data_IF_898344505750
#
_entry.id   IF_898344505750
#
_cell.length_a   1.000
_cell.length_b   1.000
_cell.length_c   1.000
_cell.angle_alpha   90.00
_cell.angle_beta   90.00
_cell.angle_gamma   90.00
#
_symmetry.space_group_name_H-M   'P 1'
#
loop_
_entity.id
_entity.type
_entity.pdbx_description
1 polymer ?
#
# COMPACT_ATOMS: atom_id res chain seq x y z
N UNK A 1 -14.79 10.80 1.85
CA UNK A 1 -15.45 10.51 0.74
C UNK A 1 -15.19 8.47 0.90
N UNK A 2 -16.97 8.63 1.19
CA UNK A 2 -17.49 7.00 1.62
C UNK A 2 -16.89 5.45 0.73
N UNK A 3 -16.61 4.83 0.98
CA UNK A 3 -16.48 3.38 0.06
C UNK A 3 -17.98 3.20 -0.43
N UNK A 4 -18.97 3.45 -0.32
CA UNK A 4 -20.35 3.21 -1.01
C UNK A 4 -20.68 4.45 -1.94
N UNK A 5 -20.11 5.69 -1.60
CA UNK A 5 -20.38 6.68 -2.53
C UNK A 5 -19.25 6.70 -3.86
N UNK A 6 -18.34 6.07 -3.62
CA UNK A 6 -16.92 5.36 -4.93
C UNK A 6 -18.15 4.09 -5.68
N UNK A 7 -18.36 3.52 -5.03
CA UNK A 7 -19.23 2.13 -5.65
C UNK A 7 -20.37 2.68 -6.47
N UNK A 8 -20.67 3.61 -6.17
CA UNK A 8 -22.74 4.20 -6.52
C UNK A 8 -21.87 4.93 -7.83
N UNK A 9 -21.21 6.10 -7.32
CA UNK A 9 -20.99 6.95 -8.61
C UNK A 9 -19.96 6.40 -9.75
N UNK A 10 -19.11 5.39 -9.74
CA UNK A 10 -17.77 5.56 -10.48
C UNK A 10 -17.76 3.87 -10.76
N UNK A 11 -18.37 2.68 -10.85
CA UNK A 11 -18.24 1.34 -11.08
C UNK A 11 -17.67 0.77 -11.48
N UNK A 12 -17.04 1.62 -12.60
CA UNK A 12 -15.57 1.40 -13.52
C UNK A 12 -14.21 1.35 -13.03
N UNK A 13 -14.37 2.79 -12.19
CA UNK A 13 -13.01 2.79 -11.55
C UNK A 13 -12.60 1.65 -10.22
N UNK A 14 -13.78 1.46 -9.38
CA UNK A 14 -13.91 0.07 -8.83
C UNK A 14 -14.03 -0.88 -9.44
N UNK A 15 -13.76 -1.75 -10.49
CA UNK A 15 -13.83 -2.74 -10.97
C UNK A 15 -11.98 -2.58 -11.54
N UNK A 16 -11.71 -0.87 -11.88
CA UNK A 16 -10.26 -0.99 -11.92
C UNK A 16 -8.99 -1.34 -11.16
N UNK A 17 -9.77 -1.03 -9.79
CA UNK A 17 -8.53 -0.30 -8.78
C UNK A 17 -8.66 -2.33 -7.77
N UNK A 18 -9.75 -3.36 -8.15
CA UNK A 18 -9.44 -4.22 -7.97
C UNK A 18 -9.48 -5.34 -8.73
N UNK A 19 -8.92 -5.01 -10.15
CA UNK A 19 -7.95 -5.77 -10.95
C UNK A 19 -6.80 -5.71 -10.89
N UNK A 20 -6.34 -4.27 -10.55
CA UNK A 20 -4.64 -4.09 -10.34
C UNK A 20 -5.04 -2.94 -9.29
N UNK A 21 -4.98 -3.20 -8.26
CA UNK A 21 -4.62 -2.39 -6.52
C UNK A 21 -3.77 -1.59 -6.56
N UNK A 22 -2.28 -2.45 -6.98
CA UNK A 22 -0.77 -2.28 -6.73
C UNK A 22 -0.70 -0.59 -7.95
N UNK A 23 -1.28 -0.59 -9.27
CA UNK A 23 -0.86 0.19 -10.40
C UNK A 23 -1.83 1.37 -10.82
N UNK A 24 -3.12 1.13 -9.92
CA UNK A 24 -4.13 1.37 -9.89
C UNK A 24 -4.04 3.56 -9.49
N UNK A 25 -3.44 4.46 -10.15
CA UNK A 25 -3.79 5.65 -9.76
C UNK A 25 -5.11 6.41 -10.12
N UNK A 26 -4.96 6.82 -8.94
CA UNK A 26 -6.45 7.91 -8.42
C UNK A 26 -6.09 8.97 -9.27
N UNK A 27 -6.84 9.48 -10.06
CA UNK A 27 -6.82 10.98 -10.32
C UNK A 27 -6.55 11.94 -9.68
N UNK A 28 -5.15 12.44 -10.04
CA UNK A 28 -4.50 13.48 -9.21
C UNK A 28 -3.97 12.57 -7.60
N UNK A 29 -4.14 11.16 -7.63
CA UNK A 29 -3.85 10.31 -6.14
C UNK A 29 -2.03 9.79 -6.56
N UNK A 30 -1.87 9.55 -5.43
CA UNK A 30 -0.60 8.70 -5.36
C UNK A 30 -0.90 7.25 -5.60
N UNK A 31 -0.16 6.21 -6.42
CA UNK A 31 -0.30 5.16 -6.22
C UNK A 31 0.66 3.92 -5.25
N UNK A 32 -0.35 2.76 -5.24
CA UNK A 32 0.17 1.86 -4.08
C UNK A 32 1.65 2.05 -4.22
N UNK A 33 1.98 1.49 -5.16
CA UNK A 33 3.74 1.66 -6.01
C UNK A 33 4.61 3.03 -5.59
N UNK A 34 3.98 3.82 -6.24
CA UNK A 34 4.92 5.34 -5.53
C UNK A 34 4.78 4.98 -4.13
N UNK A 35 4.14 4.49 -2.93
CA UNK A 35 3.96 4.30 -1.81
C UNK A 35 5.18 3.78 -1.28
N UNK A 36 5.16 2.03 -2.15
CA UNK A 36 5.93 1.15 -2.12
C UNK A 36 7.67 2.15 -1.99
N UNK A 37 7.79 2.88 -3.03
CA UNK A 37 8.60 2.99 -4.04
C UNK A 37 9.58 4.53 -2.67
N UNK A 38 9.01 5.17 -1.85
CA UNK A 38 9.03 5.69 -0.86
C UNK A 38 9.37 4.71 0.37
N UNK A 39 8.91 3.53 0.56
CA UNK A 39 9.20 2.75 2.07
C UNK A 39 10.59 2.27 1.96
N UNK A 40 10.91 1.98 0.39
CA UNK A 40 12.40 1.22 0.34
C UNK A 40 13.55 2.05 1.09
N UNK A 41 13.75 3.14 1.45
CA UNK A 41 14.91 3.16 1.94
C UNK A 41 14.74 3.28 3.57
N UNK A 42 13.43 3.29 4.17
CA UNK A 42 12.89 3.32 5.67
C UNK A 42 12.67 2.05 5.69
N UNK A 43 13.11 0.93 5.05
CA UNK A 43 12.69 -0.90 5.17
C UNK A 43 14.56 -0.99 4.99
N UNK A 44 15.50 0.04 4.43
CA UNK A 44 16.65 -0.65 4.05
C UNK A 44 17.28 -0.08 5.40
N UNK A 45 16.95 0.96 6.17
CA UNK A 45 17.57 1.73 7.21
C UNK A 45 16.86 0.76 8.49
N UNK A 46 16.14 -0.13 8.45
CA UNK A 46 15.44 -0.82 9.46
C UNK A 46 15.87 -2.39 9.68
N UNK A 47 16.42 -2.94 8.30
CA UNK A 47 17.20 -3.50 8.30
C UNK A 47 18.90 -3.09 8.92
N UNK A 48 19.40 -2.54 8.49
CA UNK A 48 20.77 -1.97 9.47
C UNK A 48 20.92 -1.89 10.81
N UNK A 49 19.75 -1.58 11.11
CA UNK A 49 19.67 -1.04 12.86
C UNK A 49 19.24 -2.71 13.44
N UNK A 50 20.35 -3.14 14.12
CA UNK A 50 20.49 -4.48 15.75
C UNK A 50 20.19 -3.73 16.41
N UNK A 51 18.87 -3.04 16.81
CA UNK A 51 18.56 -3.07 18.36
C UNK A 51 17.07 -2.81 17.89
N UNK A 52 16.28 -3.04 18.73
CA UNK A 52 14.66 -2.99 18.76
C UNK A 52 14.39 -1.65 17.99
N UNK A 53 13.58 -1.95 16.86
CA UNK A 53 12.73 -0.16 16.36
C UNK A 53 11.26 -0.83 16.70
N UNK A 54 10.62 0.67 16.77
CA UNK A 54 9.22 0.69 16.84
C UNK A 54 8.42 1.45 15.63
N UNK A 55 7.69 1.11 14.93
CA UNK A 55 7.42 1.75 13.69
C UNK A 55 5.87 2.54 13.76
N UNK A 56 5.93 3.54 13.99
CA UNK A 56 4.75 4.64 14.00
C UNK A 56 3.95 4.83 12.87
N UNK A 57 2.98 4.31 11.88
CA UNK A 57 2.59 5.03 10.41
C UNK A 57 1.28 4.88 10.58
N UNK A 58 0.43 5.43 9.74
CA UNK A 58 -0.83 4.73 8.86
C UNK A 58 -1.21 3.40 9.08
N UNK A 59 -2.56 2.97 9.00
CA UNK A 59 -2.42 1.30 8.40
C UNK A 59 -2.04 0.70 7.03
N UNK A 60 -2.48 1.64 6.13
CA UNK A 60 -1.91 0.92 5.27
C UNK A 60 -0.30 1.07 4.41
N UNK A 61 0.44 1.69 5.43
CA UNK A 61 2.13 2.22 5.47
C UNK A 61 2.40 0.57 5.74
N UNK A 62 1.69 0.50 7.46
CA UNK A 62 2.30 -0.86 8.38
C UNK A 62 1.89 -1.89 7.35
N UNK A 63 0.98 -2.32 6.87
CA UNK A 63 0.41 -3.42 6.13
C UNK A 63 1.59 -3.59 5.04
N UNK A 64 2.16 -2.73 4.10
CA UNK A 64 3.24 -2.79 3.18
C UNK A 64 4.36 -2.74 3.70
N UNK A 65 4.83 -1.98 4.80
CA UNK A 65 6.25 -2.50 5.68
C UNK A 65 6.31 -3.92 6.05
N UNK A 66 5.23 -4.04 6.31
CA UNK A 66 5.14 -5.97 7.23
C UNK A 66 5.29 -6.72 6.18
N UNK A 67 4.86 -6.22 4.95
CA UNK A 67 4.29 -7.48 3.73
C UNK A 67 6.08 -7.22 3.37
N UNK A 68 6.38 -6.14 2.47
CA UNK A 68 7.78 -6.44 2.45
C UNK A 68 8.51 -6.93 2.92
N UNK A 69 8.63 -6.69 4.36
CA UNK A 69 9.54 -7.92 5.56
C UNK A 69 8.96 -9.10 5.62
N UNK A 70 8.27 -9.99 5.55
CA UNK A 70 8.04 -11.10 5.05
C UNK A 70 7.88 -11.81 4.16
N UNK A 71 8.34 -10.64 2.61
CA UNK A 71 8.49 -11.02 1.56
C UNK A 71 7.55 -11.78 0.32
N UNK A 72 5.99 -11.10 1.01
CA UNK A 72 5.01 -11.20 0.78
C UNK A 72 5.04 -10.64 -0.83
N UNK A 73 4.45 -10.93 -1.44
CA UNK A 73 4.25 -10.41 -2.69
C UNK A 73 2.73 -9.95 -2.02
N UNK A 74 1.78 -8.36 -2.41
CA UNK A 74 0.71 -8.19 -1.90
C UNK A 74 -0.30 -8.18 -2.98
N UNK A 75 -0.53 -9.67 -3.03
CA UNK A 75 -1.36 -10.65 -4.12
C UNK A 75 -2.32 -12.19 -3.16
N UNK A 76 -1.69 -11.81 -2.06
CA UNK A 76 -2.69 -13.10 -1.25
C UNK A 76 -4.16 -12.36 -1.17
N UNK A 77 -4.64 -12.50 -1.64
CA UNK A 77 -6.35 -12.71 -1.64
C UNK A 77 -6.63 -13.71 -0.79
N UNK A 78 -7.69 -12.80 0.26
CA UNK A 78 -8.70 -13.68 1.18
C UNK A 78 -9.69 -12.57 1.52
#
# INVERSE_FOLDING_TARGET
MTYDEVKKNKPEEYESRRKDKLRYRYPRGESYLDVIQRLEPVIIELERQRAPVVVIAHQGCVEITICVFRGQTTGGSS
#
